data_IF_076845533229
#
_entry.id   IF_076845533229
#
_cell.length_a   1.000
_cell.length_b   1.000
_cell.length_c   1.000
_cell.angle_alpha   90.00
_cell.angle_beta   90.00
_cell.angle_gamma   90.00
#
_symmetry.space_group_name_H-M   'P 1'
#
loop_
_entity.id
_entity.type
_entity.pdbx_description
1 polymer ?
#
# COMPACT_ATOMS: atom_id res chain seq x y z
N UNK A 1 2.12 8.32 -38.14
CA UNK A 1 2.95 7.12 -37.04
C UNK A 1 3.13 7.75 -35.70
N UNK A 2 1.49 8.45 -34.94
CA UNK A 2 2.14 8.52 -33.73
C UNK A 2 1.43 7.99 -32.87
N UNK A 3 1.11 7.14 -32.42
CA UNK A 3 -0.31 6.27 -31.24
C UNK A 3 -0.39 7.17 -30.41
N UNK A 4 -1.47 8.27 -29.87
CA UNK A 4 -1.62 8.62 -29.03
C UNK A 4 -1.62 7.92 -28.00
N UNK A 5 -1.54 6.91 -26.62
CA UNK A 5 -2.21 5.83 -25.73
C UNK A 5 -2.69 7.04 -24.88
N UNK A 6 -4.21 6.54 -25.18
CA UNK A 6 -5.72 7.15 -24.48
C UNK A 6 -5.05 6.54 -23.16
N UNK A 7 -5.16 7.24 -22.44
CA UNK A 7 -5.26 7.36 -20.93
C UNK A 7 -6.21 6.26 -20.54
N UNK A 8 -5.99 5.24 -19.85
CA UNK A 8 -6.99 4.35 -19.84
C UNK A 8 -8.07 5.08 -18.41
N UNK A 9 -9.45 5.17 -19.22
CA UNK A 9 -10.25 5.24 -17.71
C UNK A 9 -10.21 4.64 -16.79
N UNK A 10 -10.12 5.29 -15.52
CA UNK A 10 -9.89 4.39 -14.37
C UNK A 10 -11.70 3.45 -14.44
N UNK A 11 -11.37 1.89 -14.62
CA UNK A 11 -12.29 0.83 -14.64
C UNK A 11 -12.48 0.81 -13.01
N UNK A 12 -14.19 0.59 -12.61
CA UNK A 12 -14.57 0.18 -11.08
C UNK A 12 -13.63 -0.88 -10.22
N UNK A 13 -12.55 -1.36 -11.33
CA UNK A 13 -11.61 -2.15 -10.50
C UNK A 13 -10.19 -1.52 -9.93
N UNK A 14 -10.07 -0.39 -10.80
CA UNK A 14 -8.69 0.72 -10.25
C UNK A 14 -8.97 1.20 -8.94
N UNK A 15 -10.39 1.41 -8.42
CA UNK A 15 -10.62 2.23 -7.28
C UNK A 15 -10.65 1.07 -5.91
N UNK A 16 -10.43 -0.12 -5.88
CA UNK A 16 -10.46 -1.00 -4.57
C UNK A 16 -9.33 -1.36 -4.41
N UNK A 17 -8.62 -1.63 -3.66
CA UNK A 17 -7.21 -1.46 -3.21
C UNK A 17 -6.54 -3.43 -3.48
N UNK A 18 -8.02 -3.96 -2.94
CA UNK A 18 -7.84 -5.29 -3.17
C UNK A 18 -7.68 -5.70 -4.90
N UNK A 19 -7.82 -5.54 -5.71
CA UNK A 19 -7.26 -5.78 -7.13
C UNK A 19 -6.10 -5.05 -7.42
N UNK A 20 -5.00 -4.21 -6.28
CA UNK A 20 -3.92 -3.88 -6.97
C UNK A 20 -3.01 -4.94 -6.92
N UNK A 21 -1.59 -5.22 -7.35
CA UNK A 21 -0.69 -5.70 -7.47
C UNK A 21 -0.15 -5.53 -6.12
N UNK A 22 0.22 -7.18 -5.44
CA UNK A 22 1.11 -7.06 -4.30
C UNK A 22 0.07 -6.53 -2.94
N UNK A 23 -1.08 -5.99 -2.76
CA UNK A 23 -2.27 -5.89 -2.19
C UNK A 23 -2.78 -7.19 -1.64
N UNK A 24 -2.92 -7.38 -0.52
CA UNK A 24 -3.48 -8.69 0.26
C UNK A 24 -4.74 -7.93 1.38
N UNK A 25 -5.83 -8.14 1.33
CA UNK A 25 -7.29 -7.90 2.02
C UNK A 25 -7.15 -9.17 2.93
N UNK A 26 -8.16 -8.57 4.60
CA UNK A 26 -8.78 -9.66 5.13
C UNK A 26 -10.42 -9.46 4.94
N UNK A 27 -10.62 -10.68 4.71
CA UNK A 27 -12.05 -10.71 4.86
C UNK A 27 -12.70 -10.30 5.87
N UNK A 28 -13.32 -9.37 5.81
CA UNK A 28 -14.54 -9.49 6.92
C UNK A 28 -15.66 -10.13 7.02
N UNK A 29 -16.49 -11.07 7.77
CA UNK A 29 -17.10 -11.33 7.64
C UNK A 29 -18.85 -9.90 7.49
N UNK A 30 -19.30 -9.85 6.52
CA UNK A 30 -20.56 -9.15 6.42
C UNK A 30 -21.28 -8.95 7.86
N UNK A 31 -21.79 -7.85 8.56
CA UNK A 31 -22.48 -7.64 9.85
C UNK A 31 -23.44 -7.24 9.60
N UNK A 32 -24.52 -7.30 10.14
CA UNK A 32 -25.92 -6.50 9.52
C UNK A 32 -25.71 -5.43 10.10
N UNK A 33 -24.77 -4.52 10.56
CA UNK A 33 -23.70 -3.30 11.54
C UNK A 33 -23.21 -2.80 10.00
N UNK A 34 -22.58 -3.57 9.40
CA UNK A 34 -21.85 -3.20 8.28
C UNK A 34 -21.91 -4.05 6.99
N UNK A 35 -22.88 -3.54 6.44
CA UNK A 35 -23.25 -4.36 5.03
C UNK A 35 -22.50 -4.02 3.46
N UNK A 36 -21.45 -3.02 4.00
CA UNK A 36 -20.53 -2.75 2.59
C UNK A 36 -18.84 -3.49 3.40
N UNK A 37 -18.53 -4.37 2.65
CA UNK A 37 -17.29 -5.26 2.61
C UNK A 37 -15.94 -3.96 2.55
N UNK A 38 -15.91 -3.13 3.57
CA UNK A 38 -14.54 -2.59 3.60
C UNK A 38 -13.43 -3.54 3.32
N UNK A 39 -12.90 -3.83 2.39
CA UNK A 39 -11.56 -5.22 2.50
C UNK A 39 -10.05 -3.62 3.20
N UNK A 40 -9.76 -4.06 4.33
CA UNK A 40 -8.91 -3.15 4.94
C UNK A 40 -7.44 -3.97 3.99
N UNK A 41 -6.75 -3.06 3.83
CA UNK A 41 -5.19 -3.74 3.05
C UNK A 41 -4.62 -4.53 4.30
N UNK A 42 -4.29 -5.53 4.36
CA UNK A 42 -3.53 -6.12 5.30
C UNK A 42 -2.21 -7.01 4.83
N UNK A 43 -1.72 -6.52 3.74
CA UNK A 43 -0.59 -7.33 3.11
C UNK A 43 -0.47 -6.19 2.11
N UNK A 44 0.85 -5.14 2.00
CA UNK A 44 1.16 -4.50 1.24
C UNK A 44 2.91 -4.56 0.71
N UNK A 45 2.92 -5.42 -0.58
CA UNK A 45 4.43 -5.90 -0.38
C UNK A 45 4.49 -4.92 -2.44
N UNK A 46 5.53 -4.22 -2.21
CA UNK A 46 5.97 -2.64 -3.40
C UNK A 46 7.57 -3.51 -3.80
N UNK A 47 8.13 -4.82 -3.17
CA UNK A 47 9.01 -5.02 -3.00
C UNK A 47 9.96 -5.29 -4.76
N UNK A 48 11.16 -4.61 -4.84
CA UNK A 48 11.40 -4.76 -6.22
C UNK A 48 10.74 -4.18 -7.26
N UNK A 49 10.77 -2.95 -6.96
CA UNK A 49 9.59 -1.84 -8.01
C UNK A 49 10.86 -0.79 -8.19
N UNK A 50 10.90 0.23 -8.99
CA UNK A 50 11.68 1.30 -9.51
C UNK A 50 10.68 2.59 -8.56
N UNK A 51 10.42 2.79 -7.12
CA UNK A 51 9.70 3.46 -6.12
C UNK A 51 10.92 4.69 -5.94
N UNK A 52 10.36 5.77 -6.14
CA UNK A 52 11.37 6.98 -5.80
C UNK A 52 10.88 7.58 -4.78
N UNK A 53 11.67 8.68 -4.21
CA UNK A 53 10.97 9.65 -3.42
C UNK A 53 10.93 9.04 -2.02
N UNK A 54 10.03 9.69 -1.12
CA UNK A 54 10.24 9.60 0.22
C UNK A 54 8.95 8.37 0.42
N UNK A 55 8.71 8.19 1.44
CA UNK A 55 7.37 7.26 1.93
C UNK A 55 6.28 8.00 2.51
N UNK A 56 5.18 8.30 1.76
CA UNK A 56 3.94 9.61 1.68
C UNK A 56 3.44 8.93 3.66
N UNK A 57 2.97 10.42 4.34
CA UNK A 57 2.20 9.80 5.27
C UNK A 57 1.00 9.10 5.40
N UNK A 58 0.07 9.05 4.14
CA UNK A 58 -0.64 8.46 4.02
C UNK A 58 -0.41 6.91 4.50
N UNK A 59 0.28 6.10 4.59
CA UNK A 59 0.61 5.09 4.21
C UNK A 59 0.19 4.61 5.79
N UNK A 60 0.29 5.50 6.60
CA UNK A 60 -0.32 5.58 8.18
C UNK A 60 -1.58 5.73 8.37
N UNK A 61 -2.31 5.85 7.37
CA UNK A 61 -3.73 4.95 7.29
C UNK A 61 -4.36 3.99 7.22
N UNK A 62 -3.12 3.35 6.50
CA UNK A 62 -3.47 1.69 6.45
C UNK A 62 -3.76 1.09 7.89
N UNK A 63 -4.46 1.40 8.82
CA UNK A 63 -4.22 0.53 10.26
C UNK A 63 -4.50 -0.53 10.41
N UNK A 64 -4.97 -1.56 9.37
CA UNK A 64 -4.84 -2.77 9.84
C UNK A 64 -3.42 -3.92 8.80
N UNK A 65 -2.77 -3.05 8.44
CA UNK A 65 -1.75 -3.37 7.65
C UNK A 65 -0.92 -4.42 8.47
N UNK A 66 -1.01 -5.11 8.59
CA UNK A 66 0.30 -6.27 8.89
C UNK A 66 1.29 -6.59 8.35
N UNK A 67 1.90 -6.25 7.03
CA UNK A 67 2.82 -6.55 6.53
C UNK A 67 3.09 -5.37 5.34
N UNK A 68 4.35 -4.79 5.72
CA UNK A 68 4.88 -3.54 4.44
C UNK A 68 6.29 -4.09 4.50
N UNK A 69 6.06 -4.29 2.80
CA UNK A 69 7.09 -4.75 2.04
C UNK A 69 8.15 -3.58 1.03
N UNK A 70 8.63 -2.70 1.12
CA UNK A 70 9.22 -1.83 0.51
C UNK A 70 10.47 -2.05 -0.28
N UNK A 71 11.05 -2.90 0.35
CA UNK A 71 12.43 -3.44 -0.09
C UNK A 71 12.93 -2.96 -1.16
N UNK A 72 14.17 -3.05 -1.65
CA UNK A 72 14.92 -3.17 -3.47
C UNK A 72 14.21 -2.30 -3.90
N UNK A 73 13.97 -0.95 -4.17
CA UNK A 73 13.53 0.27 -4.45
C UNK A 73 14.06 1.70 -4.18
N UNK A 74 14.06 2.29 -4.51
CA UNK A 74 15.04 4.00 -4.80
C UNK A 74 14.24 5.20 -3.63
N UNK A 75 13.51 4.50 -2.49
CA UNK A 75 13.44 5.55 -2.10
C UNK A 75 14.03 6.42 -1.28
N UNK A 76 14.16 7.65 -0.63
CA UNK A 76 14.78 8.32 0.19
C UNK A 76 13.85 9.17 1.01
N UNK A 77 14.68 9.65 1.77
CA UNK A 77 14.58 10.98 3.06
C UNK A 77 13.73 9.71 4.19
N UNK A 78 13.07 10.38 5.10
CA UNK A 78 12.66 10.08 6.53
C UNK A 78 11.54 9.41 6.37
N UNK A 79 11.56 8.31 6.65
CA UNK A 79 10.12 7.76 7.24
C UNK A 79 9.22 8.12 8.05
N UNK A 80 7.89 8.20 7.55
CA UNK A 80 7.32 9.21 8.59
C UNK A 80 7.16 9.02 9.91
N UNK A 81 7.07 9.77 10.92
CA UNK A 81 7.38 9.94 12.17
C UNK A 81 6.04 9.68 12.87
N UNK A 82 6.04 8.57 13.53
CA UNK A 82 4.98 7.65 13.40
C UNK A 82 4.35 6.86 13.38
N UNK A 83 5.27 5.98 11.99
CA UNK A 83 4.37 4.78 10.96
C UNK A 83 4.12 3.94 12.12
N UNK A 84 4.93 3.51 13.23
CA UNK A 84 4.70 2.07 13.79
C UNK A 84 3.65 2.44 14.75
N UNK A 85 3.39 3.91 15.16
CA UNK A 85 2.30 4.03 16.38
C UNK A 85 1.01 3.92 15.99
N UNK A 86 1.01 4.18 14.45
CA UNK A 86 0.06 4.67 13.39
C UNK A 86 -0.64 2.94 13.25
N UNK A 87 0.18 2.23 12.94
CA UNK A 87 -0.12 1.44 12.37
C UNK A 87 0.39 -0.03 13.41
N UNK A 88 -0.54 -0.30 14.27
CA UNK A 88 -0.07 -1.19 15.45
C UNK A 88 -0.85 -2.19 15.11
N UNK A 89 -0.76 -2.94 14.14
CA UNK A 89 -0.86 -4.32 13.51
C UNK A 89 -0.13 -4.62 12.75
N UNK A 90 1.20 -3.85 12.50
CA UNK A 90 2.31 -4.01 11.67
C UNK A 90 3.22 -4.83 12.51
N UNK A 91 3.53 -6.33 11.67
CA UNK A 91 4.53 -7.42 12.11
C UNK A 91 5.53 -7.48 11.56
N UNK A 92 5.30 -7.33 9.92
CA UNK A 92 6.70 -7.02 9.71
C UNK A 92 6.89 -5.72 8.32
N UNK A 93 8.05 -5.08 8.87
CA UNK A 93 8.30 -4.48 7.86
C UNK A 93 9.83 -4.37 7.37
N UNK A 94 9.85 -4.36 5.72
CA UNK A 94 10.91 -4.45 4.88
C UNK A 94 11.16 -3.00 4.24
N UNK A 95 11.97 -2.40 4.41
CA UNK A 95 12.66 -1.28 4.03
C UNK A 95 14.38 -1.74 3.45
N UNK A 96 14.52 -2.68 3.28
CA UNK A 96 16.43 -2.57 3.27
C UNK A 96 16.21 -3.06 1.69
N UNK A 97 17.59 -2.13 0.96
CA UNK A 97 17.72 -1.62 -0.45
C UNK A 97 17.33 -0.24 -0.56
N UNK A 98 16.77 0.56 0.24
CA UNK A 98 16.49 2.18 -0.01
C UNK A 98 17.87 3.20 0.17
N UNK A 99 17.38 4.20 -0.18
CA UNK A 99 18.19 5.31 0.38
C UNK A 99 17.51 6.44 1.63
N UNK A 100 16.61 5.27 2.65
CA UNK A 100 16.67 6.21 3.73
C UNK A 100 17.09 6.74 4.37
N UNK A 101 17.21 7.51 5.00
CA UNK A 101 17.50 8.42 6.43
C UNK A 101 17.26 7.90 8.21
#
# INVERSE_FOLDING_TARGET
RSTEKKSPGLERSDVHPAFWHGVECKPTKPTPQEPNIFSFVASLDLTGNDLEGSVPFDVCNLTDLCTLRLGMNYLSGEIPGGLLCAIPTLQVLDLRGNDLT
#
